data_IF_705269845773
#
_entry.id   IF_705269845773
#
_cell.length_a   1.000
_cell.length_b   1.000
_cell.length_c   1.000
_cell.angle_alpha   90.00
_cell.angle_beta   90.00
_cell.angle_gamma   90.00
#
_symmetry.space_group_name_H-M   'P 1'
#
loop_
_entity.id
_entity.type
_entity.pdbx_description
1 polymer ?
#
# COMPACT_ATOMS: atom_id res chain seq x y z
N UNK A 1 -32.51 35.03 -31.03
CA UNK A 1 -32.00 33.60 -31.10
C UNK A 1 -30.90 33.32 -29.78
N UNK A 2 -31.29 33.00 -28.88
CA UNK A 2 -30.77 33.19 -27.65
C UNK A 2 -30.53 31.09 -27.07
N UNK A 3 -29.11 31.17 -27.52
CA UNK A 3 -29.47 29.66 -27.08
C UNK A 3 -28.75 29.11 -25.67
N UNK A 4 -29.34 28.87 -24.96
CA UNK A 4 -29.57 28.26 -23.26
C UNK A 4 -28.20 27.10 -23.40
N UNK A 5 -27.11 27.41 -22.87
CA UNK A 5 -26.36 25.94 -22.74
C UNK A 5 -26.35 25.68 -21.40
N UNK A 6 -27.18 24.61 -21.08
CA UNK A 6 -27.89 23.39 -20.28
C UNK A 6 -26.17 22.60 -19.55
N UNK A 7 -25.90 23.63 -18.13
CA UNK A 7 -24.67 22.30 -17.92
C UNK A 7 -25.25 21.49 -17.48
N UNK A 8 -24.27 20.60 -18.26
CA UNK A 8 -23.80 19.29 -17.80
C UNK A 8 -23.94 18.84 -16.33
N UNK A 9 -24.60 17.52 -15.80
CA UNK A 9 -24.88 17.52 -14.41
C UNK A 9 -24.07 16.25 -14.36
N UNK A 10 -22.87 16.70 -13.96
CA UNK A 10 -22.00 15.14 -13.21
C UNK A 10 -22.62 14.18 -12.00
N UNK A 11 -23.52 13.54 -12.75
CA UNK A 11 -23.79 12.54 -11.64
C UNK A 11 -22.72 11.83 -11.50
N UNK A 12 -22.14 11.65 -10.05
CA UNK A 12 -21.34 10.37 -9.88
C UNK A 12 -22.28 9.28 -9.60
N UNK A 13 -22.21 8.59 -10.54
CA UNK A 13 -23.42 7.23 -10.40
C UNK A 13 -22.43 6.36 -9.24
N UNK A 14 -22.97 6.64 -8.01
CA UNK A 14 -22.43 5.65 -6.98
C UNK A 14 -23.19 4.70 -6.76
N UNK A 15 -24.38 4.26 -7.67
CA UNK A 15 -25.29 2.90 -7.09
C UNK A 15 -24.19 1.92 -7.13
N UNK A 16 -23.23 0.91 -7.37
CA UNK A 16 -22.56 -0.06 -7.45
C UNK A 16 -21.45 -0.08 -6.86
N UNK A 17 -21.29 0.95 -6.03
CA UNK A 17 -20.27 0.70 -4.91
C UNK A 17 -21.05 0.17 -3.97
N UNK A 18 -21.89 0.36 -3.50
CA UNK A 18 -22.86 -0.46 -2.07
C UNK A 18 -22.70 -1.60 -1.54
N UNK A 19 -22.33 -2.33 -2.66
CA UNK A 19 -22.48 -3.72 -2.37
C UNK A 19 -21.17 -4.34 -2.26
N UNK A 20 -20.32 -4.12 -2.85
CA UNK A 20 -18.66 -4.60 -3.23
C UNK A 20 -17.69 -4.42 -1.82
N UNK A 21 -17.73 -3.08 -1.29
CA UNK A 21 -16.64 -2.10 -0.45
C UNK A 21 -17.39 -3.62 0.85
N UNK A 22 -18.60 -3.84 1.77
CA UNK A 22 -18.76 -4.19 2.37
C UNK A 22 -18.31 -5.64 3.01
N UNK A 23 -17.39 -6.46 1.86
CA UNK A 23 -17.45 -8.11 2.27
C UNK A 23 -15.92 -8.10 1.47
N UNK A 24 -14.89 -6.88 1.19
CA UNK A 24 -13.76 -6.81 0.53
C UNK A 24 -12.26 -6.35 1.91
N UNK A 25 -12.55 -5.86 2.40
CA UNK A 25 -11.52 -5.37 3.55
C UNK A 25 -11.42 -6.35 4.84
N UNK A 26 -12.50 -7.15 5.47
CA UNK A 26 -12.75 -8.41 6.09
C UNK A 26 -11.50 -9.44 5.19
N UNK A 27 -11.86 -9.55 4.23
CA UNK A 27 -11.12 -10.89 3.65
C UNK A 27 -9.36 -10.99 3.86
N UNK A 28 -8.80 -9.95 4.28
CA UNK A 28 -7.55 -10.05 3.74
C UNK A 28 -6.41 -10.21 4.73
N UNK A 29 -7.16 -10.42 5.43
CA UNK A 29 -5.35 -10.80 6.86
C UNK A 29 -5.86 -11.98 7.25
N UNK A 30 -6.48 -13.00 7.33
CA UNK A 30 -6.70 -14.03 7.92
C UNK A 30 -5.89 -15.24 7.60
N UNK A 31 -6.08 -15.34 5.80
CA UNK A 31 -5.80 -16.32 5.11
C UNK A 31 -4.18 -17.21 4.89
N UNK A 32 -3.20 -16.24 5.37
CA UNK A 32 -1.55 -16.50 5.15
C UNK A 32 -1.49 -17.53 6.52
N UNK A 33 -2.46 -17.71 7.60
CA UNK A 33 -1.58 -18.25 8.55
C UNK A 33 -1.70 -19.53 8.77
N UNK A 34 -2.12 -20.70 8.36
CA UNK A 34 -2.78 -22.06 8.45
C UNK A 34 -1.65 -22.92 7.40
N UNK A 35 -0.90 -22.36 6.81
CA UNK A 35 0.18 -23.60 6.01
C UNK A 35 1.46 -23.37 5.40
N UNK A 36 1.84 -22.91 6.87
CA UNK A 36 3.35 -22.93 7.29
C UNK A 36 4.21 -23.75 8.00
N UNK A 37 3.93 -25.30 7.42
CA UNK A 37 4.52 -26.27 8.48
C UNK A 37 5.64 -26.52 7.93
N UNK A 38 6.49 -26.12 8.81
CA UNK A 38 7.92 -26.39 8.43
C UNK A 38 8.40 -28.40 8.03
N UNK A 39 8.57 -28.34 6.54
CA UNK A 39 9.34 -29.01 6.45
C UNK A 39 11.07 -28.57 6.04
N UNK A 40 11.86 -29.05 7.35
CA UNK A 40 13.43 -28.76 7.13
C UNK A 40 14.26 -29.57 6.31
N UNK A 41 14.23 -28.82 5.14
CA UNK A 41 15.69 -29.62 4.33
C UNK A 41 16.55 -28.86 4.50
N UNK A 42 17.63 -29.34 5.06
CA UNK A 42 18.74 -29.22 5.28
C UNK A 42 19.71 -29.49 4.16
N UNK A 43 20.58 -28.63 3.82
CA UNK A 43 21.45 -28.90 2.70
C UNK A 43 21.42 -27.81 1.35
N UNK A 44 21.71 -26.57 1.75
CA UNK A 44 22.94 -25.48 0.72
C UNK A 44 24.14 -25.10 0.98
N UNK A 45 25.03 -26.14 0.78
CA UNK A 45 26.41 -26.04 0.95
C UNK A 45 26.51 -24.87 -0.08
N UNK A 46 27.15 -23.43 0.49
CA UNK A 46 27.82 -21.98 -0.14
C UNK A 46 28.82 -22.18 0.14
N UNK A 47 30.11 -23.01 -0.82
CA UNK A 47 31.34 -22.88 -0.09
C UNK A 47 31.77 -21.20 -0.33
N UNK A 48 32.22 -20.75 1.01
CA UNK A 48 33.17 -19.30 0.63
C UNK A 48 34.81 -19.96 0.16
N UNK A 49 35.16 -19.74 -0.34
CA UNK A 49 36.32 -19.45 -0.70
C UNK A 49 37.46 -18.98 0.38
N UNK A 50 38.50 -19.80 0.84
CA UNK A 50 38.82 -19.35 2.24
C UNK A 50 40.20 -18.47 1.40
N UNK A 51 40.62 -17.80 1.18
CA UNK A 51 42.45 -17.01 1.35
C UNK A 51 42.88 -16.88 3.07
N UNK A 52 43.88 -17.98 3.16
CA UNK A 52 44.60 -17.76 4.21
C UNK A 52 45.13 -16.63 4.46
N UNK A 53 45.72 -15.54 5.15
CA UNK A 53 46.69 -15.37 5.86
C UNK A 53 47.09 -15.28 7.27
N UNK A 54 48.06 -16.14 7.69
CA UNK A 54 48.18 -15.78 9.55
C UNK A 54 48.95 -14.71 9.54
N UNK A 55 48.94 -14.14 11.03
CA UNK A 55 49.82 -14.33 11.87
C UNK A 55 49.42 -13.20 13.27
N UNK A 56 49.60 -14.48 14.19
CA UNK A 56 49.58 -14.17 15.44
C UNK A 56 50.40 -12.94 16.26
N UNK A 57 49.07 -12.27 17.67
CA UNK A 57 50.10 -11.95 18.64
C UNK A 57 49.29 -12.01 20.08
N UNK A 58 49.16 -12.25 21.43
CA UNK A 58 48.13 -12.42 22.64
C UNK A 58 48.65 -10.61 22.39
N UNK A 59 47.31 -10.55 23.01
CA UNK A 59 47.19 -9.31 24.48
C UNK A 59 45.82 -9.49 25.16
N UNK A 60 45.85 -10.01 26.69
CA UNK A 60 44.63 -9.98 26.76
C UNK A 60 44.44 -8.79 27.68
N UNK A 61 43.34 -7.85 27.57
CA UNK A 61 42.78 -6.97 28.47
C UNK A 61 41.54 -6.81 28.93
N UNK A 62 40.98 -7.16 29.78
CA UNK A 62 39.82 -7.26 30.38
C UNK A 62 39.29 -6.08 30.38
N UNK A 63 38.12 -5.68 29.72
CA UNK A 63 37.10 -4.93 29.69
C UNK A 63 35.57 -5.29 30.10
N UNK A 64 35.18 -5.47 31.14
CA UNK A 64 33.80 -5.60 31.67
C UNK A 64 32.90 -4.85 30.45
N UNK A 65 32.27 -5.07 29.51
CA UNK A 65 31.09 -4.47 29.02
C UNK A 65 29.82 -4.55 29.56
N UNK A 66 29.09 -3.57 30.48
CA UNK A 66 27.52 -3.67 30.40
C UNK A 66 27.14 -3.40 29.27
N UNK A 67 26.27 -5.10 29.34
CA UNK A 67 25.60 -5.59 28.36
C UNK A 67 24.32 -5.64 28.60
N UNK A 68 23.55 -4.78 29.66
CA UNK A 68 22.41 -5.08 30.41
C UNK A 68 20.88 -4.39 29.77
N UNK A 69 21.66 -3.94 28.72
CA UNK A 69 20.09 -2.88 28.30
C UNK A 69 19.66 -3.00 26.73
N UNK A 70 19.99 -4.53 26.21
CA UNK A 70 19.55 -5.25 24.68
C UNK A 70 18.23 -6.25 25.29
N UNK A 71 18.79 -7.23 26.80
CA UNK A 71 18.00 -8.09 26.77
C UNK A 71 16.45 -7.94 27.08
N UNK A 72 16.19 -6.85 27.60
CA UNK A 72 14.94 -5.81 28.25
C UNK A 72 14.12 -5.65 27.15
N UNK A 73 14.05 -5.41 25.56
CA UNK A 73 13.30 -5.45 24.74
C UNK A 73 12.73 -6.71 24.04
N UNK A 74 13.42 -7.41 24.15
CA UNK A 74 12.53 -8.96 23.21
C UNK A 74 12.17 -9.94 24.40
N UNK A 75 11.99 -9.58 25.53
CA UNK A 75 11.07 -10.69 26.36
C UNK A 75 9.87 -9.72 26.84
N UNK A 76 9.36 -8.68 26.29
CA UNK A 76 7.84 -8.09 26.48
C UNK A 76 7.05 -8.43 25.24
N UNK A 77 7.40 -9.08 24.47
CA UNK A 77 6.21 -9.86 23.05
C UNK A 77 5.37 -11.04 23.67
N UNK A 78 5.14 -11.14 25.07
CA UNK A 78 3.91 -11.78 25.78
C UNK A 78 2.77 -11.29 25.84
N UNK A 79 1.93 -11.62 25.13
CA UNK A 79 0.27 -11.68 25.02
C UNK A 79 0.31 -9.98 25.50
N UNK A 80 0.33 -9.08 24.39
CA UNK A 80 -0.18 -7.92 24.75
C UNK A 80 -1.74 -8.28 24.41
N UNK A 81 -2.66 -8.13 25.25
CA UNK A 81 -4.01 -7.81 25.03
C UNK A 81 -4.51 -6.64 24.13
N UNK A 82 -4.92 -7.32 22.70
CA UNK A 82 -5.41 -6.78 21.90
C UNK A 82 -6.20 -4.91 21.98
N UNK A 83 -5.10 -4.11 21.75
CA UNK A 83 -5.15 -2.41 22.68
C UNK A 83 -6.45 -2.18 21.36
N UNK A 84 -7.87 -2.79 21.81
CA UNK A 84 -9.37 -2.11 21.12
C UNK A 84 -10.04 -1.25 22.10
N UNK A 85 -9.49 -0.30 22.23
CA UNK A 85 -10.07 1.14 23.19
C UNK A 85 -10.59 2.25 22.18
N UNK A 86 -10.21 2.22 21.20
CA UNK A 86 -10.79 2.73 20.13
C UNK A 86 -11.38 2.79 18.87
N UNK A 87 -11.45 3.44 18.28
CA UNK A 87 -12.74 2.93 17.02
C UNK A 87 -11.87 4.37 15.84
N UNK A 88 -11.45 4.21 14.86
CA UNK A 88 -12.19 4.94 13.69
C UNK A 88 -13.66 5.58 13.28
N UNK A 89 -13.66 6.63 13.48
CA UNK A 89 -14.61 7.60 13.27
C UNK A 89 -15.01 8.55 12.40
N UNK A 90 -15.90 8.89 11.82
CA UNK A 90 -16.07 9.69 11.37
C UNK A 90 -16.71 11.46 11.50
N UNK A 91 -16.02 12.37 11.05
CA UNK A 91 -15.27 13.58 11.03
C UNK A 91 -15.69 14.35 9.87
N UNK A 92 -17.17 15.01 9.34
CA UNK A 92 -17.00 15.77 8.60
C UNK A 92 -16.91 17.52 8.55
N UNK A 93 -16.40 17.48 7.70
CA UNK A 93 -15.86 18.96 7.45
C UNK A 93 -17.35 19.99 7.01
N UNK A 94 -17.21 21.31 6.96
CA UNK A 94 -18.17 22.19 6.41
C UNK A 94 -17.13 23.18 5.05
N UNK A 95 -16.94 22.16 4.01
CA UNK A 95 -16.33 23.27 2.70
C UNK A 95 -16.85 24.38 2.53
N UNK A 96 -16.59 25.21 2.00
CA UNK A 96 -16.41 26.90 1.53
C UNK A 96 -17.21 26.62 0.18
N UNK A 97 -16.11 25.79 -0.69
CA UNK A 97 -16.48 25.77 -2.16
C UNK A 97 -17.67 24.84 -2.57
N UNK A 98 -18.62 25.27 -3.39
CA UNK A 98 -20.25 24.86 -3.63
C UNK A 98 -20.05 23.23 -3.97
N UNK A 99 -18.66 23.11 -4.85
CA UNK A 99 -18.35 22.10 -5.26
C UNK A 99 -18.40 20.82 -4.33
N UNK A 100 -17.44 21.40 -3.66
CA UNK A 100 -16.93 20.88 -2.28
C UNK A 100 -18.35 20.23 -1.26
N UNK A 101 -18.84 21.08 -1.15
CA UNK A 101 -20.49 21.00 -0.10
C UNK A 101 -21.25 20.11 -0.87
N UNK A 102 -21.05 19.83 -1.93
CA UNK A 102 -22.09 19.18 -2.76
C UNK A 102 -21.50 17.32 -2.94
N UNK A 103 -20.23 17.52 -2.98
CA UNK A 103 -19.34 16.69 -3.09
C UNK A 103 -19.59 15.43 -1.18
N UNK A 104 -19.34 16.83 -0.25
CA UNK A 104 -19.46 16.01 1.28
C UNK A 104 -20.92 15.93 1.35
N UNK A 105 -21.79 16.78 0.71
CA UNK A 105 -23.44 15.96 1.03
C UNK A 105 -24.09 14.67 0.40
N UNK A 106 -23.32 14.42 -0.50
CA UNK A 106 -23.17 13.08 -1.26
C UNK A 106 -22.29 12.08 -1.07
N UNK A 107 -21.34 12.13 -0.34
CA UNK A 107 -20.45 11.14 1.02
C UNK A 107 -21.20 11.00 2.42
N UNK A 108 -22.19 11.91 2.59
CA UNK A 108 -23.03 11.94 4.22
C UNK A 108 -24.30 11.30 3.64
N UNK A 109 -24.60 11.22 2.35
CA UNK A 109 -26.06 10.51 2.29
C UNK A 109 -25.68 8.85 1.57
N UNK A 110 -24.52 9.01 1.02
CA UNK A 110 -24.03 7.69 0.96
C UNK A 110 -23.58 6.47 2.05
N UNK A 111 -23.53 7.46 2.92
CA UNK A 111 -22.68 6.97 4.46
C UNK A 111 -21.02 6.08 3.87
N UNK A 112 -20.72 6.97 2.63
CA UNK A 112 -19.52 6.47 2.28
C UNK A 112 -17.99 6.26 3.59
N UNK A 113 -18.27 7.56 4.29
CA UNK A 113 -17.05 7.56 5.42
C UNK A 113 -17.14 6.44 7.03
N UNK A 114 -18.45 6.41 6.77
CA UNK A 114 -19.57 5.77 7.71
C UNK A 114 -18.54 3.84 7.29
N UNK A 115 -19.16 3.41 6.24
CA UNK A 115 -18.91 2.33 5.71
C UNK A 115 -17.22 2.25 5.70
N UNK A 116 -16.29 3.07 5.16
CA UNK A 116 -15.14 2.66 5.40
C UNK A 116 -14.67 2.89 7.00
N UNK A 117 -14.82 3.52 7.83
CA UNK A 117 -14.38 3.10 9.43
C UNK A 117 -15.22 1.85 10.11
N UNK A 118 -16.43 1.42 9.38
CA UNK A 118 -17.01 0.22 10.38
C UNK A 118 -16.13 -0.97 9.90
N UNK A 119 -15.65 -0.83 8.39
CA UNK A 119 -14.99 -1.88 7.92
C UNK A 119 -13.54 -2.30 8.53
N UNK A 120 -12.95 -0.95 8.85
CA UNK A 120 -11.41 -0.97 9.37
C UNK A 120 -11.80 -1.36 10.97
N UNK A 121 -13.05 -0.69 11.40
CA UNK A 121 -13.03 -1.27 12.85
C UNK A 121 -13.80 -2.83 13.38
N UNK A 122 -14.09 -3.28 12.44
CA UNK A 122 -14.41 -4.72 12.07
C UNK A 122 -12.84 -5.78 11.79
N UNK A 123 -12.27 -5.30 11.10
CA UNK A 123 -10.68 -6.15 11.22
C UNK A 123 -9.98 -5.53 12.00
N UNK A 124 -9.28 -4.56 12.44
CA UNK A 124 -8.07 -4.20 13.44
C UNK A 124 -8.45 -3.57 14.59
N UNK A 125 -8.04 -3.71 15.57
CA UNK A 125 -8.01 -3.37 16.86
C UNK A 125 -7.08 -2.15 16.84
N UNK A 126 -7.40 -0.84 17.59
CA UNK A 126 -6.74 -0.12 17.61
C UNK A 126 -6.45 0.71 19.41
N UNK A 127 -5.49 1.22 19.87
CA UNK A 127 -5.63 2.02 21.49
C UNK A 127 -6.32 2.71 21.28
N UNK A 128 -6.73 3.51 20.51
CA UNK A 128 -7.14 5.20 20.77
C UNK A 128 -8.08 5.55 19.61
N UNK A 129 -8.72 6.51 19.41
CA UNK A 129 -10.10 6.99 18.58
C UNK A 129 -8.74 7.60 17.37
N UNK A 130 -9.26 7.32 16.05
CA UNK A 130 -9.26 8.11 14.76
C UNK A 130 -10.02 8.65 14.31
N UNK A 131 -10.00 9.96 13.56
CA UNK A 131 -11.07 10.56 12.94
C UNK A 131 -10.52 9.94 11.23
N UNK A 132 -11.64 9.72 10.72
CA UNK A 132 -11.25 10.03 9.11
C UNK A 132 -12.29 11.10 8.67
N UNK A 133 -11.68 12.30 7.72
CA UNK A 133 -12.88 13.12 7.19
C UNK A 133 -11.85 13.88 6.00
N UNK A 134 -13.23 14.01 4.90
CA UNK A 134 -12.99 15.32 3.47
C UNK A 134 -12.52 16.50 4.51
N UNK A 135 -11.90 17.06 3.97
CA UNK A 135 -11.55 18.93 4.22
C UNK A 135 -11.29 19.40 2.94
N UNK A 136 -11.68 20.84 2.75
CA UNK A 136 -11.18 21.63 1.86
C UNK A 136 -9.46 21.85 2.41
N UNK A 137 -8.37 21.84 1.83
CA UNK A 137 -7.46 21.75 2.34
C UNK A 137 -6.62 23.11 2.11
N UNK A 138 -6.96 23.79 0.63
CA UNK A 138 -6.29 25.18 -0.13
C UNK A 138 -5.35 24.61 -1.21
N UNK A 139 -4.97 23.06 -1.36
CA UNK A 139 -3.82 22.12 -1.80
C UNK A 139 -4.21 20.57 -2.13
N UNK A 140 -4.07 20.21 -3.40
CA UNK A 140 -4.06 18.78 -3.13
C UNK A 140 -3.13 18.05 -2.49
N UNK A 141 -3.52 17.06 -1.46
CA UNK A 141 -3.23 16.50 -0.63
C UNK A 141 -3.84 15.21 0.10
N UNK A 142 -3.23 14.75 0.76
CA UNK A 142 -3.97 13.54 1.97
C UNK A 142 -2.82 13.38 3.13
N UNK A 143 -2.92 13.35 4.02
CA UNK A 143 -2.19 13.24 5.38
C UNK A 143 -2.97 12.59 6.62
N UNK A 144 -1.79 11.71 7.21
CA UNK A 144 -2.35 11.37 8.77
C UNK A 144 -1.59 12.76 9.65
N UNK A 145 -2.64 13.41 10.44
CA UNK A 145 -1.97 14.04 11.23
C UNK A 145 -1.90 13.70 12.98
N UNK A 146 -0.95 13.16 13.41
CA UNK A 146 -0.75 12.60 14.59
C UNK A 146 -1.17 13.53 15.98
N UNK A 147 -1.40 15.11 15.69
CA UNK A 147 -1.70 16.11 16.71
C UNK A 147 -3.39 15.99 16.86
N UNK A 148 -3.85 15.46 15.95
CA UNK A 148 -5.46 15.86 15.65
C UNK A 148 -5.96 14.31 15.73
N UNK A 149 -5.40 13.09 15.68
CA UNK A 149 -5.22 12.13 15.48
C UNK A 149 -6.55 11.71 14.24
N UNK A 150 -5.90 11.94 13.05
CA UNK A 150 -7.31 12.45 11.79
C UNK A 150 -6.62 11.62 10.70
N UNK A 151 -6.90 10.87 9.68
CA UNK A 151 -6.96 10.77 8.35
C UNK A 151 -7.22 11.53 7.68
N UNK A 152 -6.84 12.73 6.95
CA UNK A 152 -7.12 13.98 6.11
C UNK A 152 -7.37 13.62 4.74
N UNK A 153 -8.43 13.56 4.05
CA UNK A 153 -8.12 13.63 2.67
C UNK A 153 -8.91 14.72 1.87
N UNK A 154 -8.17 15.42 1.09
CA UNK A 154 -8.53 16.97 0.70
C UNK A 154 -9.20 16.48 -0.56
N UNK A 155 -9.92 17.49 -0.69
CA UNK A 155 -11.31 17.57 -1.96
C UNK A 155 -10.10 17.89 -3.01
N UNK A 156 -9.15 18.98 -2.83
CA UNK A 156 -8.57 19.05 -4.00
C UNK A 156 -7.74 17.93 -4.87
N UNK A 157 -6.87 17.08 -4.06
CA UNK A 157 -6.43 15.94 -4.58
C UNK A 157 -7.29 15.01 -5.24
N UNK A 158 -8.64 14.99 -5.33
CA UNK A 158 -9.67 14.34 -6.10
C UNK A 158 -9.81 14.80 -7.16
N UNK A 159 -9.89 16.78 -6.89
CA UNK A 159 -9.96 17.10 -8.19
C UNK A 159 -8.53 17.07 -9.43
N UNK A 160 -7.68 17.39 -8.49
CA UNK A 160 -6.20 16.85 -9.18
C UNK A 160 -6.12 15.61 -10.11
N UNK A 161 -6.98 14.70 -9.36
CA UNK A 161 -6.53 12.89 -9.67
C UNK A 161 -7.80 13.04 -11.14
N UNK A 162 -8.75 13.71 -10.83
CA UNK A 162 -9.85 14.36 -11.77
C UNK A 162 -9.05 14.84 -12.99
N UNK A 163 -8.47 15.66 -12.76
CA UNK A 163 -7.68 15.93 -14.55
C UNK A 163 -6.72 15.21 -14.67
N UNK A 164 -5.85 14.76 -14.15
CA UNK A 164 -4.64 14.01 -14.18
C UNK A 164 -4.83 12.41 -14.90
N UNK A 165 -6.42 11.95 -14.72
CA UNK A 165 -6.65 10.34 -15.27
C UNK A 165 -7.38 11.00 -16.89
N UNK A 166 -8.08 11.88 -16.89
CA UNK A 166 -8.51 12.69 -18.09
C UNK A 166 -7.59 12.24 -19.53
N UNK A 167 -6.59 12.38 -19.58
CA UNK A 167 -5.68 11.93 -20.52
C UNK A 167 -5.52 10.77 -21.21
N UNK A 168 -5.69 9.84 -19.89
CA UNK A 168 -5.50 8.31 -19.84
C UNK A 168 -6.53 7.45 -19.52
N UNK A 169 -7.89 7.92 -19.43
CA UNK A 169 -9.22 7.72 -19.44
C UNK A 169 -9.93 7.29 -20.20
N UNK A 170 -10.64 6.07 -20.76
CA UNK A 170 -11.35 5.90 -21.92
C UNK A 170 -12.75 6.73 -22.18
N UNK A 171 -13.57 6.83 -21.08
CA UNK A 171 -14.76 7.44 -21.39
C UNK A 171 -14.86 8.05 -19.31
N UNK A 172 -15.86 8.72 -19.16
CA UNK A 172 -16.34 8.96 -18.06
C UNK A 172 -16.19 7.82 -16.88
N UNK A 173 -17.11 6.81 -17.23
CA UNK A 173 -16.74 5.46 -16.34
C UNK A 173 -15.60 5.22 -16.10
N UNK A 174 -14.33 5.04 -17.00
CA UNK A 174 -13.26 4.86 -16.89
C UNK A 174 -12.49 5.53 -16.06
N UNK A 175 -12.96 6.98 -15.84
CA UNK A 175 -11.97 8.24 -15.22
C UNK A 175 -12.68 7.89 -13.92
N UNK A 176 -14.05 7.58 -13.22
CA UNK A 176 -14.48 7.99 -12.09
C UNK A 176 -14.04 6.55 -11.34
N UNK A 177 -13.50 5.35 -11.90
CA UNK A 177 -12.76 4.05 -11.78
C UNK A 177 -11.41 4.15 -11.23
N UNK A 178 -10.49 4.67 -12.01
CA UNK A 178 -9.33 5.42 -11.88
C UNK A 178 -9.00 6.28 -10.99
N UNK A 179 -10.15 7.32 -10.74
CA UNK A 179 -9.92 8.28 -9.37
C UNK A 179 -10.23 7.88 -8.55
N UNK A 180 -11.50 6.34 -8.40
CA UNK A 180 -11.80 6.44 -6.92
C UNK A 180 -10.73 5.05 -7.11
N UNK A 181 -10.26 4.25 -7.45
CA UNK A 181 -8.97 3.32 -7.24
C UNK A 181 -7.75 4.43 -6.56
N UNK A 182 -7.30 5.51 -7.28
CA UNK A 182 -6.23 6.20 -7.16
C UNK A 182 -6.40 7.03 -5.31
N UNK A 183 -7.53 7.24 -5.19
CA UNK A 183 -8.48 7.88 -4.32
C UNK A 183 -7.72 7.24 -2.47
N UNK A 184 -8.67 5.95 -3.15
CA UNK A 184 -8.60 4.39 -2.16
C UNK A 184 -6.94 4.35 -1.89
N UNK A 185 -6.25 4.62 -2.73
CA UNK A 185 -4.44 3.76 -3.08
C UNK A 185 -4.28 5.07 -1.71
N UNK A 186 -4.54 6.04 -1.78
CA UNK A 186 -3.72 7.54 -1.30
C UNK A 186 -4.81 6.93 0.07
N UNK A 187 -5.84 6.94 0.26
CA UNK A 187 -6.17 6.45 1.79
C UNK A 187 -5.94 5.40 2.90
N UNK A 188 -5.45 4.45 1.67
CA UNK A 188 -4.57 3.13 2.29
C UNK A 188 -3.47 3.49 3.08
N UNK A 189 -2.94 4.34 2.17
CA UNK A 189 -1.19 4.99 2.33
C UNK A 189 -1.43 5.48 3.98
N UNK A 190 -2.20 6.87 3.86
CA UNK A 190 -2.69 7.59 5.18
C UNK A 190 -2.84 6.48 6.61
N UNK A 191 -4.02 5.83 6.09
CA UNK A 191 -4.11 4.56 6.99
C UNK A 191 -2.81 3.92 7.50
N UNK A 192 -1.93 3.94 6.77
CA UNK A 192 -0.62 3.28 7.11
C UNK A 192 -0.11 3.88 7.60
N UNK A 193 0.32 5.13 7.76
CA UNK A 193 1.25 6.00 8.75
C UNK A 193 0.51 6.45 9.68
N UNK A 194 -1.06 6.18 9.94
CA UNK A 194 -1.83 6.41 11.62
C UNK A 194 -1.52 5.05 12.21
N UNK A 195 -1.39 3.96 11.46
CA UNK A 195 -1.12 2.52 11.52
C UNK A 195 0.35 2.33 12.58
N UNK A 196 1.44 2.64 11.83
CA UNK A 196 2.89 3.07 12.01
C UNK A 196 2.69 3.55 13.64
N UNK A 197 2.37 4.71 13.56
CA UNK A 197 1.87 5.91 14.96
C UNK A 197 1.26 5.04 15.46
N UNK A 198 0.26 5.06 15.77
CA UNK A 198 -1.23 4.42 17.15
C UNK A 198 -1.10 3.17 17.34
N UNK A 199 0.09 1.94 16.37
CA UNK A 199 0.36 1.02 16.93
C UNK A 199 2.14 0.37 17.48
N UNK A 200 2.76 1.87 17.25
CA UNK A 200 3.98 2.01 17.28
C UNK A 200 4.99 1.09 16.70
N UNK A 201 4.31 0.67 15.31
CA UNK A 201 5.39 -0.52 14.45
C UNK A 201 6.19 -0.04 13.95
N UNK A 202 7.49 -0.58 13.91
CA UNK A 202 8.98 -0.82 13.46
C UNK A 202 8.63 -0.35 11.83
N UNK A 203 9.51 0.77 11.45
CA UNK A 203 9.75 0.84 10.11
C UNK A 203 11.55 1.03 9.80
N UNK A 204 11.67 -0.08 9.23
CA UNK A 204 13.49 -0.35 8.99
C UNK A 204 14.46 0.47 7.59
N UNK A 205 13.54 1.31 7.18
CA UNK A 205 13.27 2.03 5.89
C UNK A 205 12.92 3.20 5.83
N UNK A 206 12.33 3.91 4.80
CA UNK A 206 11.45 5.00 4.46
C UNK A 206 9.97 4.77 4.46
N UNK A 207 9.75 5.05 5.49
CA UNK A 207 7.90 5.25 5.80
C UNK A 207 7.29 4.71 4.95
N UNK A 208 7.26 5.97 4.01
CA UNK A 208 6.60 6.35 2.74
C UNK A 208 6.65 4.92 1.69
N UNK A 209 8.11 4.61 1.32
CA UNK A 209 8.30 3.36 0.76
C UNK A 209 7.23 2.22 1.95
N UNK A 210 6.99 1.99 2.93
CA UNK A 210 6.30 0.76 3.80
C UNK A 210 4.44 1.43 3.58
N UNK A 211 4.75 2.42 3.50
CA UNK A 211 2.78 3.09 3.37
C UNK A 211 2.45 2.54 2.02
N UNK A 212 3.17 2.69 1.24
CA UNK A 212 3.22 2.27 -0.49
C UNK A 212 2.47 0.71 -0.41
N UNK A 213 3.79 -0.05 -0.19
CA UNK A 213 3.70 -1.47 0.02
C UNK A 213 2.45 -2.21 0.78
N UNK A 214 1.94 -1.19 1.66
CA UNK A 214 0.84 -1.54 2.82
C UNK A 214 -0.52 -1.28 1.48
N UNK A 215 -0.07 -0.10 0.73
CA UNK A 215 -1.47 0.07 0.28
C UNK A 215 -1.53 -0.92 -1.12
N UNK A 216 -0.43 -1.50 -1.75
CA UNK A 216 -0.60 -2.43 -2.54
C UNK A 216 -1.29 -3.48 -1.87
N UNK A 217 -0.56 -3.66 -1.20
CA UNK A 217 -0.81 -4.99 -0.32
C UNK A 217 -2.38 -5.50 -0.29
N UNK A 218 -2.57 -4.55 0.53
CA UNK A 218 -4.11 -4.74 0.84
C UNK A 218 -5.17 -4.60 -0.25
N UNK A 219 -4.85 -4.11 -1.08
CA UNK A 219 -5.47 -4.17 -2.31
C UNK A 219 -5.64 -5.10 -2.74
N UNK A 220 -4.43 -5.86 -3.61
CA UNK A 220 -4.31 -6.83 -4.03
C UNK A 220 -4.79 -8.40 -3.37
N UNK A 221 -4.97 -7.88 -2.06
CA UNK A 221 -5.30 -8.86 -0.98
C UNK A 221 -6.67 -9.27 -1.07
N UNK A 222 -7.27 -7.96 -1.74
CA UNK A 222 -8.90 -7.84 -1.65
C UNK A 222 -9.64 -8.91 -2.25
N UNK A 223 -9.16 -9.85 -3.23
CA UNK A 223 -9.72 -10.53 -3.77
C UNK A 223 -10.44 -10.08 -5.32
N UNK A 224 -9.53 -10.00 -6.34
CA UNK A 224 -10.15 -10.01 -7.21
C UNK A 224 -9.72 -8.96 -8.32
N UNK A 225 -10.75 -8.74 -9.36
CA UNK A 225 -10.09 -7.48 -9.89
C UNK A 225 -10.43 -6.31 -9.94
N UNK A 226 -10.91 -6.20 -8.70
CA UNK A 226 -11.35 -4.17 -8.38
C UNK A 226 -9.75 -4.25 -7.34
N UNK A 227 -9.68 -4.69 -6.59
CA UNK A 227 -8.32 -4.17 -5.91
C UNK A 227 -7.53 -3.95 -6.78
N UNK A 228 -7.09 -5.10 -7.84
CA UNK A 228 -6.26 -4.81 -9.15
C UNK A 228 -6.39 -3.65 -9.88
N UNK A 229 -7.39 -3.28 -9.72
CA UNK A 229 -7.52 -2.52 -10.28
C UNK A 229 -7.24 -0.48 -9.98
N UNK A 230 -7.66 -0.83 -8.41
CA UNK A 230 -7.46 -0.08 -7.71
C UNK A 230 -6.07 0.42 -7.48
N UNK A 231 -4.99 -0.83 -7.08
CA UNK A 231 -3.60 -0.78 -7.16
C UNK A 231 -2.92 -0.28 -8.61
N UNK A 232 -3.53 -0.81 -9.63
CA UNK A 232 -3.19 -0.27 -10.96
C UNK A 232 -3.28 1.54 -10.67
N UNK A 233 -4.47 1.92 -10.32
CA UNK A 233 -4.81 3.51 -10.50
C UNK A 233 -4.08 4.28 -9.31
N UNK A 234 -3.87 3.99 -8.58
CA UNK A 234 -2.37 4.67 -7.92
C UNK A 234 -1.10 4.12 -8.07
N UNK A 235 -0.34 2.97 -9.07
CA UNK A 235 0.52 2.76 -9.55
C UNK A 235 0.35 4.07 -10.78
N UNK A 236 -0.41 4.39 -12.03
CA UNK A 236 -1.00 4.74 -13.13
C UNK A 236 -0.49 6.77 -12.47
N UNK A 237 -1.34 7.07 -11.38
CA UNK A 237 -1.20 8.36 -10.47
C UNK A 237 0.12 8.56 -10.34
N UNK A 238 0.83 7.74 -9.81
CA UNK A 238 2.61 8.00 -9.63
C UNK A 238 3.14 8.22 -11.16
N UNK A 239 2.80 7.35 -12.46
CA UNK A 239 3.40 7.50 -14.11
C UNK A 239 2.94 8.93 -14.52
N UNK A 240 1.69 9.99 -13.99
CA UNK A 240 1.25 10.89 -14.32
C UNK A 240 2.15 11.87 -13.97
N UNK A 241 2.19 11.66 -12.75
CA UNK A 241 2.99 12.64 -11.43
C UNK A 241 4.99 12.96 -12.37
N UNK A 242 5.19 11.73 -12.58
CA UNK A 242 6.68 11.48 -13.41
C UNK A 242 6.65 12.12 -14.37
N UNK A 243 5.34 11.23 -15.47
CA UNK A 243 5.83 12.08 -16.97
C UNK A 243 5.96 13.64 -16.74
N UNK A 244 4.82 14.42 -16.07
CA UNK A 244 4.69 15.72 -15.78
C UNK A 244 6.19 16.32 -15.25
N UNK A 245 6.76 15.35 -14.15
CA UNK A 245 7.89 16.13 -14.02
C UNK A 245 9.39 16.01 -14.94
N UNK A 246 9.14 15.25 -16.06
CA UNK A 246 10.05 14.66 -16.90
C UNK A 246 10.20 15.82 -17.92
N UNK A 247 8.71 16.46 -17.88
CA UNK A 247 8.14 17.43 -18.98
C UNK A 247 8.68 18.62 -18.90
N UNK A 248 8.62 19.33 -17.73
CA UNK A 248 8.82 20.33 -16.43
C UNK A 248 9.81 21.21 -16.97
N UNK A 249 11.12 20.45 -17.68
CA UNK A 249 12.21 21.64 -17.82
C UNK A 249 12.72 21.73 -16.28
N UNK A 250 12.60 20.61 -15.38
CA UNK A 250 13.30 21.51 -14.14
C UNK A 250 15.07 21.80 -13.75
N UNK A 251 14.79 22.65 -13.41
CA UNK A 251 16.73 22.85 -13.08
C UNK A 251 17.28 21.57 -12.35
N UNK A 252 18.61 21.72 -12.19
CA UNK A 252 19.47 20.47 -11.19
C UNK A 252 19.14 21.12 -9.91
N UNK A 253 18.82 22.20 -9.51
CA UNK A 253 18.70 22.84 -8.19
C UNK A 253 17.09 22.01 -7.81
N UNK A 254 16.36 22.37 -8.15
CA UNK A 254 15.02 21.44 -8.23
C UNK A 254 14.75 20.50 -8.13
N UNK A 255 15.80 19.85 -9.18
CA UNK A 255 15.92 18.04 -8.61
C UNK A 255 16.41 17.86 -7.40
N UNK A 256 17.11 18.50 -7.06
CA UNK A 256 17.67 18.08 -5.55
C UNK A 256 17.04 18.06 -4.56
N UNK A 257 15.68 19.05 -4.64
CA UNK A 257 14.69 18.97 -3.83
C UNK A 257 14.37 17.64 -3.60
N UNK A 258 13.98 17.06 -5.15
CA UNK A 258 12.54 16.14 -5.23
C UNK A 258 14.20 15.00 -4.02
N UNK A 259 15.28 14.65 -4.71
CA UNK A 259 16.33 13.91 -4.46
C UNK A 259 15.97 13.68 -2.53
N UNK A 260 15.85 15.35 -2.21
CA UNK A 260 15.91 15.67 -0.38
C UNK A 260 14.83 15.21 -0.22
N UNK A 261 13.84 14.77 -0.62
CA UNK A 261 11.97 14.77 0.06
C UNK A 261 12.09 13.25 0.76
N UNK A 262 11.18 13.21 1.90
CA UNK A 262 11.09 11.97 2.29
C UNK A 262 10.20 10.81 1.64
N UNK A 263 10.01 11.20 0.32
CA UNK A 263 8.80 10.66 -0.31
C UNK A 263 10.39 10.04 -1.30
N UNK A 264 9.93 8.46 -2.04
CA UNK A 264 10.89 8.32 -2.89
C UNK A 264 10.32 9.22 -4.21
N UNK A 265 11.32 9.29 -5.16
CA UNK A 265 10.39 10.05 -6.51
C UNK A 265 9.60 9.16 -7.21
N UNK A 266 8.49 9.98 -7.84
CA UNK A 266 6.85 9.35 -9.10
C UNK A 266 7.47 8.48 -9.21
N UNK A 267 8.41 8.18 -10.31
CA UNK A 267 8.89 7.31 -10.98
C UNK A 267 9.48 5.74 -10.41
N UNK A 268 9.98 6.13 -8.93
CA UNK A 268 10.61 5.15 -8.37
C UNK A 268 9.11 4.22 -7.61
N UNK A 269 8.55 5.04 -6.95
CA UNK A 269 6.76 4.70 -6.46
C UNK A 269 6.32 4.02 -7.81
N UNK A 270 6.35 4.33 -8.60
CA UNK A 270 5.50 3.57 -10.21
C UNK A 270 6.18 2.44 -10.29
N UNK A 271 7.27 2.58 -10.08
CA UNK A 271 8.03 0.94 -10.85
C UNK A 271 7.73 -0.10 -9.44
N UNK A 272 8.05 0.55 -8.69
CA UNK A 272 7.73 -0.36 -7.43
C UNK A 272 6.64 -0.95 -7.36
N UNK A 273 5.40 -0.29 -7.36
CA UNK A 273 4.29 -0.29 -7.30
C UNK A 273 3.48 -1.42 -8.40
N UNK A 274 4.36 -1.29 -9.87
CA UNK A 274 3.91 -2.32 -10.79
C UNK A 274 4.81 -3.66 -10.79
N UNK A 275 6.22 -3.24 -10.10
CA UNK A 275 6.26 -4.75 -9.29
C UNK A 275 6.02 -5.37 -8.57
N UNK A 276 4.82 -5.36 -7.61
CA UNK A 276 4.29 -5.74 -6.53
C UNK A 276 3.15 -6.25 -7.07
N UNK A 277 2.34 -5.73 -8.06
CA UNK A 277 1.51 -5.90 -8.67
C UNK A 277 2.07 -7.10 -9.51
N UNK A 278 3.12 -6.91 -10.43
CA UNK A 278 3.42 -8.00 -11.14
C UNK A 278 3.67 -8.93 -10.68
N UNK A 279 4.74 -9.06 -9.47
CA UNK A 279 4.95 -10.29 -8.33
C UNK A 279 3.90 -10.80 -7.76
N UNK A 280 3.06 -10.35 -7.39
CA UNK A 280 1.55 -10.78 -6.67
C UNK A 280 1.23 -11.96 -8.03
N UNK A 281 0.83 -11.82 -9.12
CA UNK A 281 0.72 -12.85 -9.99
C UNK A 281 1.09 -12.15 -11.33
N UNK A 282 2.37 -13.10 -11.43
CA UNK A 282 3.10 -12.83 -12.92
C UNK A 282 2.25 -13.51 -14.00
N UNK A 283 1.57 -14.18 -14.10
CA UNK A 283 0.91 -14.90 -15.04
C UNK A 283 -0.44 -13.93 -15.76
N UNK A 284 -1.09 -13.40 -15.09
CA UNK A 284 -1.85 -11.98 -15.20
C UNK A 284 -1.18 -10.76 -16.17
N UNK A 285 0.18 -10.74 -14.84
CA UNK A 285 0.26 -9.65 -15.74
C UNK A 285 1.54 -9.33 -16.33
N UNK A 286 1.99 -10.67 -17.18
CA UNK A 286 2.85 -10.16 -17.97
C UNK A 286 3.23 -9.54 -18.91
N UNK A 287 1.93 -8.58 -19.15
CA UNK A 287 2.53 -8.39 -20.71
C UNK A 287 2.63 -6.67 -19.94
N UNK A 288 2.97 -6.68 -18.61
CA UNK A 288 4.03 -5.23 -17.98
C UNK A 288 5.10 -5.31 -18.23
N UNK A 289 5.82 -6.76 -18.24
CA UNK A 289 7.15 -6.90 -18.72
C UNK A 289 7.45 -6.04 -20.01
N UNK A 290 8.61 -5.39 -20.12
CA UNK A 290 8.75 -4.57 -20.96
C UNK A 290 8.18 -3.63 -21.81
N UNK A 291 6.50 -3.24 -21.00
CA UNK A 291 5.84 -2.32 -21.10
C UNK A 291 4.92 -1.90 -19.48
N UNK A 292 5.44 -1.03 -18.89
CA UNK A 292 6.86 -0.15 -19.09
C UNK A 292 7.80 -1.15 -17.57
N UNK A 293 7.33 -2.01 -17.37
CA UNK A 293 8.45 -2.67 -16.45
C UNK A 293 9.57 -3.40 -16.88
N UNK A 294 10.71 -3.07 -16.44
CA UNK A 294 11.97 -3.85 -17.21
C UNK A 294 12.18 -5.18 -16.70
N UNK A 295 12.55 -6.17 -17.99
CA UNK A 295 12.31 -7.54 -17.66
C UNK A 295 13.58 -7.85 -16.53
N UNK A 296 14.61 -6.86 -16.36
CA UNK A 296 15.61 -7.41 -15.09
C UNK A 296 14.93 -6.83 -14.26
N UNK A 297 14.04 -5.91 -13.68
CA UNK A 297 13.38 -5.70 -12.53
C UNK A 297 12.03 -7.31 -12.19
N UNK A 298 11.69 -7.28 -13.43
CA UNK A 298 10.64 -8.15 -13.13
C UNK A 298 10.82 -9.61 -12.59
N UNK A 299 11.85 -10.02 -12.35
CA UNK A 299 12.55 -11.04 -12.02
C UNK A 299 12.47 -11.19 -10.90
N UNK A 300 12.51 -9.70 -9.89
CA UNK A 300 12.88 -10.13 -8.80
C UNK A 300 11.33 -9.86 -8.00
N UNK A 301 10.45 -9.17 -8.28
CA UNK A 301 9.19 -8.46 -8.39
C UNK A 301 8.68 -9.83 -7.52
N UNK A 302 8.37 -11.01 -7.88
CA UNK A 302 7.43 -11.88 -6.58
C UNK A 302 8.02 -12.49 -5.51
N UNK A 303 9.49 -12.34 -5.45
CA UNK A 303 10.20 -12.16 -4.16
C UNK A 303 9.68 -10.98 -3.27
N UNK A 304 9.87 -10.12 -3.94
CA UNK A 304 9.87 -8.64 -3.42
C UNK A 304 8.19 -8.15 -2.89
N UNK A 305 7.24 -9.02 -3.56
CA UNK A 305 5.71 -8.97 -3.22
C UNK A 305 5.72 -9.93 -1.89
N UNK A 306 6.19 -11.13 -1.94
CA UNK A 306 6.45 -11.95 -1.11
C UNK A 306 6.41 -11.67 0.47
N UNK A 307 8.12 -10.76 0.06
CA UNK A 307 8.38 -10.35 1.58
C UNK A 307 8.09 -9.30 1.96
N UNK A 308 7.01 -8.18 1.23
CA UNK A 308 6.33 -7.27 2.19
C UNK A 308 5.17 -7.77 2.75
N UNK A 309 4.56 -8.50 1.72
CA UNK A 309 2.97 -9.29 2.33
C UNK A 309 3.26 -10.25 3.57
N UNK A 310 4.26 -11.02 4.07
CA UNK A 310 4.86 -11.69 5.18
C UNK A 310 5.34 -10.43 6.05
N UNK A 311 6.01 -9.25 5.93
CA UNK A 311 6.28 -8.44 6.67
C UNK A 311 5.28 -7.71 7.24
N UNK A 312 4.19 -7.32 6.32
CA UNK A 312 2.83 -6.94 7.05
C UNK A 312 2.17 -7.17 7.68
N UNK A 313 1.45 -8.72 7.16
CA UNK A 313 1.15 -9.34 8.10
C UNK A 313 1.71 -10.01 9.43
N UNK A 314 2.94 -10.13 9.27
CA UNK A 314 3.56 -10.51 10.77
C UNK A 314 3.23 -9.08 11.44
N UNK A 315 3.39 -7.58 10.87
CA UNK A 315 3.32 -6.59 11.83
C UNK A 315 1.95 -6.39 12.14
N UNK A 316 1.09 -6.66 11.42
CA UNK A 316 -0.84 -6.52 12.00
C UNK A 316 -1.25 -7.75 12.82
N UNK A 317 -0.43 -8.57 12.38
CA UNK A 317 -1.11 -9.96 12.93
C UNK A 317 -2.20 -9.76 14.72
N UNK A 318 -0.82 -9.02 15.53
CA UNK A 318 -1.22 -9.09 16.83
C UNK A 318 -2.85 -8.08 17.19
N UNK A 319 -3.21 -7.14 16.07
CA UNK A 319 -3.95 -6.37 15.91
C UNK A 319 -5.23 -6.97 15.12
N UNK A 320 -5.35 -7.79 14.78
CA UNK A 320 -6.43 -8.35 14.01
C UNK A 320 -7.52 -8.58 15.09
N UNK A 321 -8.84 -8.52 14.41
CA UNK A 321 -10.11 -9.02 15.20
C UNK A 321 -10.37 -10.25 14.72
N UNK A 322 -10.79 -10.86 15.48
CA UNK A 322 -11.25 -12.38 15.07
C UNK A 322 -12.30 -12.65 13.81
N UNK A 323 -13.17 -11.30 14.21
CA UNK A 323 -13.66 -11.37 12.39
C UNK A 323 -13.15 -11.37 11.18
N UNK A 324 -11.86 -10.74 11.10
CA UNK A 324 -11.38 -10.69 10.04
C UNK A 324 -10.45 -12.04 9.85
N UNK A 325 -10.43 -12.98 10.68
CA UNK A 325 -9.72 -14.31 10.51
C UNK A 325 -10.84 -15.02 9.98
N UNK A 326 -12.39 -15.25 9.27
CA UNK A 326 -12.84 -15.94 8.82
C UNK A 326 -12.56 -15.48 6.88
N UNK A 327 -12.22 -14.34 6.45
CA UNK A 327 -11.87 -14.00 5.53
C UNK A 327 -10.92 -14.87 4.85
N UNK A 328 -10.19 -15.13 5.50
CA UNK A 328 -8.75 -15.63 4.39
C UNK A 328 -8.49 -17.25 4.21
N UNK A 329 -9.77 -17.76 4.06
CA UNK A 329 -9.80 -19.16 3.73
C UNK A 329 -9.54 -19.30 1.89
N UNK A 330 -9.19 -18.27 1.17
CA UNK A 330 -9.25 -18.62 -0.19
C UNK A 330 -7.58 -18.15 -0.72
N UNK A 331 -6.73 -17.77 -0.16
CA UNK A 331 -6.04 -17.03 -0.56
C UNK A 331 -4.50 -18.81 -0.51
N UNK A 332 -4.49 -19.40 -1.60
CA UNK A 332 -3.13 -20.06 -1.85
C UNK A 332 -1.97 -19.60 -2.45
N UNK A 333 -1.15 -19.27 -1.92
CA UNK A 333 0.02 -19.05 -3.06
C UNK A 333 0.19 -20.14 -3.58
N UNK A 334 0.60 -20.12 -5.12
CA UNK A 334 0.52 -20.58 -6.36
C UNK A 334 1.55 -20.99 -6.40
N UNK A 335 2.12 -22.22 -5.73
CA UNK A 335 3.59 -22.51 -5.67
C UNK A 335 3.92 -23.21 -7.54
N UNK A 336 4.47 -22.79 -8.33
CA UNK A 336 4.38 -23.13 -9.93
C UNK A 336 6.03 -23.89 -9.79
N UNK A 337 5.81 -25.41 -9.97
CA UNK A 337 6.60 -26.27 -10.11
C UNK A 337 7.63 -25.81 -11.04
N UNK A 338 8.78 -25.14 -11.34
CA UNK A 338 9.37 -24.83 -12.65
C UNK A 338 9.95 -26.35 -13.03
N UNK A 339 9.81 -27.31 -13.83
CA UNK A 339 10.04 -28.18 -14.26
C UNK A 339 11.68 -28.27 -15.56
N UNK A 340 12.24 -28.56 -14.83
CA UNK A 340 13.76 -28.80 -15.20
C UNK A 340 13.33 -29.88 -16.63
N UNK A 341 13.34 -28.87 -17.66
CA UNK A 341 13.46 -29.60 -19.06
C UNK A 341 15.11 -29.71 -19.44
N UNK A 342 16.07 -30.69 -19.16
CA UNK A 342 17.24 -30.95 -19.52
C UNK A 342 17.23 -31.43 -21.08
N UNK A 343 17.38 -30.01 -21.89
CA UNK A 343 17.58 -30.50 -23.21
C UNK A 343 18.78 -31.52 -23.66
N UNK A 344 18.40 -32.49 -24.59
CA UNK A 344 18.99 -33.37 -25.01
C UNK A 344 19.48 -32.61 -26.14
N UNK A 345 20.99 -32.75 -26.49
CA UNK A 345 21.54 -32.82 -27.63
C UNK A 345 21.58 -33.32 -28.84
N UNK A 346 21.49 -33.02 -29.69
CA UNK A 346 20.88 -33.73 -31.24
C UNK A 346 22.72 -33.98 -32.04
N UNK A 347 23.52 -35.25 -31.72
CA UNK A 347 24.28 -35.44 -32.69
C UNK A 347 24.07 -36.25 -33.81
N UNK A 348 24.68 -35.75 -34.72
CA UNK A 348 24.74 -35.35 -36.48
C UNK A 348 24.42 -34.67 -37.37
#
# INVERSE_FOLDING_TARGET
MKGSSNPRRCFFAASSLRRKFSLTLALIVAASLLTIGCKRNSNLDIGFMDSSNTNNTNQTTTTQNDNTNVKGMADKQGQATKPDKGNFTVQYSNPRNPKYVQLNESFKRQRLLENIADEINATIAIPENVAITFKECGQPNAFWDPKTRSINMCYELMEQMTEDFRSVAKNEQDLNDKVNGAMTFAFIHELGHCLIDVLHLPSTGREEDAVDQLSTFVLLALNGEEGERMALSGAISWGIQYDKIAKSGKTAGELNMLWADEHSMDGQRFYNILCWIFGHNPEKYMSLVNHPLPEARAVRCPQEYTKLATAWLTLLKPYLKDGGAKASAHTQPMTGNMGNSNGGTPTK
#
